data_IF_268726576936
#
_entry.id   IF_268726576936
#
_cell.length_a   1.000
_cell.length_b   1.000
_cell.length_c   1.000
_cell.angle_alpha   90.00
_cell.angle_beta   90.00
_cell.angle_gamma   90.00
#
_symmetry.space_group_name_H-M   'P 1'
#
loop_
_entity.id
_entity.type
_entity.pdbx_description
1 polymer ?
#
# COMPACT_ATOMS: atom_id res chain seq x y z
N UNK A 1 -10.06 16.16 15.99
CA UNK A 1 -10.87 15.44 14.81
C UNK A 1 -10.42 14.07 14.86
N UNK A 2 -10.80 12.99 14.80
CA UNK A 2 -10.74 11.41 14.62
C UNK A 2 -10.49 11.18 13.40
N UNK A 3 -9.06 10.53 12.81
CA UNK A 3 -8.71 9.66 11.67
C UNK A 3 -8.88 7.96 12.18
N UNK A 4 -9.90 7.63 11.27
CA UNK A 4 -10.42 6.15 11.35
C UNK A 4 -9.79 5.07 9.89
N UNK A 5 -9.24 4.10 10.14
CA UNK A 5 -9.01 3.35 8.86
C UNK A 5 -9.10 1.62 9.06
N UNK A 6 -9.85 1.26 8.02
CA UNK A 6 -10.44 0.09 7.83
C UNK A 6 -9.51 -0.76 6.68
N UNK A 7 -8.95 -2.09 7.04
CA UNK A 7 -7.79 -2.21 5.80
C UNK A 7 -8.49 -3.50 5.13
N UNK A 8 -8.85 -4.38 6.07
CA UNK A 8 -9.64 -5.90 5.33
C UNK A 8 -10.72 -6.61 6.28
N UNK A 9 -11.80 -7.00 5.60
CA UNK A 9 -13.07 -7.18 5.63
C UNK A 9 -13.36 -8.84 5.10
N UNK A 10 -13.24 -9.77 5.96
CA UNK A 10 -13.24 -11.21 5.35
C UNK A 10 -14.37 -11.83 6.65
N UNK A 11 -16.00 -12.23 5.62
CA UNK A 11 -16.11 -12.84 6.34
C UNK A 11 -16.13 -14.50 6.03
N UNK A 12 -16.10 -15.60 6.85
CA UNK A 12 -16.03 -16.97 7.21
C UNK A 12 -16.92 -17.17 7.88
N UNK A 13 -17.41 -18.56 7.19
CA UNK A 13 -18.19 -19.15 8.75
C UNK A 13 -17.60 -19.90 9.00
N UNK A 14 -17.09 -20.37 10.48
CA UNK A 14 -16.48 -21.05 11.36
C UNK A 14 -17.72 -22.27 12.28
N UNK A 15 -17.62 -23.36 11.43
CA UNK A 15 -18.24 -24.10 12.48
C UNK A 15 -17.21 -24.54 13.97
N UNK A 16 -18.19 -23.34 14.79
CA UNK A 16 -17.39 -24.03 16.13
C UNK A 16 -17.16 -25.49 16.52
N UNK A 17 -16.26 -25.69 16.90
CA UNK A 17 -15.80 -27.02 17.21
C UNK A 17 -16.84 -27.87 18.46
N UNK A 18 -17.10 -29.39 17.94
CA UNK A 18 -18.66 -29.89 18.49
C UNK A 18 -18.68 -30.19 20.15
N UNK A 19 -19.00 -29.24 20.57
CA UNK A 19 -19.62 -30.10 22.25
C UNK A 19 -21.32 -29.40 22.41
N UNK A 20 -22.07 -30.24 22.31
CA UNK A 20 -23.53 -30.04 22.75
C UNK A 20 -24.51 -30.09 22.15
N UNK A 21 -25.58 -30.52 21.70
CA UNK A 21 -26.96 -30.55 21.65
C UNK A 21 -27.17 -29.47 20.13
N UNK A 22 -27.87 -29.99 19.11
CA UNK A 22 -28.27 -29.02 18.05
C UNK A 22 -29.16 -28.21 18.64
N UNK A 23 -29.67 -27.17 17.61
CA UNK A 23 -30.63 -26.32 17.86
C UNK A 23 -31.19 -26.23 16.41
N UNK A 24 -32.28 -26.49 16.46
CA UNK A 24 -33.49 -27.13 15.08
C UNK A 24 -33.46 -25.51 14.82
N UNK A 25 -33.30 -24.74 14.24
CA UNK A 25 -33.29 -23.30 13.25
C UNK A 25 -32.43 -22.72 12.66
N UNK A 26 -30.88 -23.17 12.91
CA UNK A 26 -29.80 -22.04 12.30
C UNK A 26 -30.37 -22.64 10.80
N UNK A 27 -30.37 -21.43 9.86
CA UNK A 27 -30.22 -20.76 8.85
C UNK A 27 -29.34 -21.32 8.23
N UNK A 28 -28.42 -22.39 7.32
CA UNK A 28 -27.13 -22.39 6.94
C UNK A 28 -26.88 -20.72 5.91
N UNK A 29 -25.95 -20.14 6.07
CA UNK A 29 -25.57 -18.88 5.35
C UNK A 29 -25.58 -19.29 3.38
N UNK A 30 -26.60 -19.26 2.87
CA UNK A 30 -27.43 -19.32 1.83
C UNK A 30 -26.11 -18.24 0.84
N UNK A 31 -25.09 -19.80 -0.03
CA UNK A 31 -24.61 -18.91 -1.22
C UNK A 31 -25.37 -17.65 -1.97
N UNK A 32 -25.01 -16.60 -1.86
CA UNK A 32 -25.52 -15.21 -2.43
C UNK A 32 -24.45 -14.14 -2.34
N UNK A 33 -25.15 -13.45 -3.19
CA UNK A 33 -24.52 -11.84 -3.48
C UNK A 33 -24.56 -10.93 -2.04
N UNK A 34 -23.52 -10.70 -1.48
CA UNK A 34 -23.05 -9.93 -0.14
C UNK A 34 -22.14 -9.09 -0.58
N UNK A 35 -22.55 -7.86 0.12
CA UNK A 35 -21.63 -6.46 0.56
C UNK A 35 -21.67 -6.01 1.71
N UNK A 36 -20.61 -5.18 2.70
CA UNK A 36 -20.57 -4.36 3.66
C UNK A 36 -20.97 -2.73 3.39
N UNK A 37 -21.57 -2.33 4.51
CA UNK A 37 -21.81 -0.80 4.32
C UNK A 37 -21.16 -0.88 6.06
N UNK A 38 -20.20 0.20 5.96
CA UNK A 38 -19.30 0.86 7.28
C UNK A 38 -20.21 2.38 7.22
N UNK A 39 -20.65 2.22 8.92
CA UNK A 39 -21.85 3.20 9.46
C UNK A 39 -20.89 3.72 11.00
N UNK A 40 -20.63 4.98 10.93
CA UNK A 40 -20.32 5.14 12.28
C UNK A 40 -21.30 6.14 12.33
N UNK A 41 -21.48 6.27 13.96
CA UNK A 41 -22.66 6.52 14.63
C UNK A 41 -23.89 6.88 14.01
N UNK A 42 -24.19 5.81 13.22
CA UNK A 42 -25.82 5.39 12.51
C UNK A 42 -25.06 6.48 10.64
N UNK A 43 -24.22 7.35 10.78
CA UNK A 43 -24.25 7.49 9.32
C UNK A 43 -23.08 6.67 8.61
N UNK A 44 -24.19 6.66 7.13
CA UNK A 44 -23.25 5.68 6.00
C UNK A 44 -22.07 6.48 5.39
N UNK A 45 -20.93 5.51 5.81
CA UNK A 45 -19.81 5.85 5.60
C UNK A 45 -18.91 5.58 4.03
N UNK A 46 -18.99 4.21 3.89
CA UNK A 46 -19.01 3.58 2.82
C UNK A 46 -19.31 2.20 2.46
N UNK A 47 -19.20 1.81 1.09
CA UNK A 47 -20.18 0.13 1.27
C UNK A 47 -18.48 -0.37 -0.19
N UNK A 48 -18.85 -1.67 0.11
CA UNK A 48 -18.27 -2.40 -0.53
C UNK A 48 -18.46 -3.20 -2.05
N UNK A 49 -17.70 -3.30 -2.41
CA UNK A 49 -17.94 -4.22 -4.13
C UNK A 49 -19.40 -5.67 -3.68
N UNK A 50 -20.05 -5.64 -4.38
CA UNK A 50 -20.86 -7.01 -4.15
C UNK A 50 -19.94 -8.00 -4.82
N UNK A 51 -19.66 -8.99 -3.97
CA UNK A 51 -19.44 -10.56 -4.18
C UNK A 51 -20.46 -11.48 -4.40
N UNK A 52 -20.64 -11.79 -5.65
CA UNK A 52 -22.10 -12.65 -6.41
C UNK A 52 -21.41 -14.20 -5.91
N UNK A 53 -22.20 -15.08 -5.31
CA UNK A 53 -22.58 -16.29 -5.09
C UNK A 53 -21.05 -16.82 -4.87
N UNK A 54 -21.48 -15.81 -3.17
CA UNK A 54 -20.09 -16.31 -1.93
C UNK A 54 -20.75 -17.04 -1.01
N UNK A 55 -20.06 -18.17 -0.39
CA UNK A 55 -20.04 -18.76 0.96
C UNK A 55 -19.12 -17.82 1.90
N UNK A 56 -18.30 -17.84 1.48
CA UNK A 56 -17.20 -16.74 2.80
C UNK A 56 -16.84 -15.81 1.70
N UNK A 57 -17.69 -14.70 1.52
CA UNK A 57 -17.13 -13.29 0.68
C UNK A 57 -16.13 -12.58 1.49
N UNK A 58 -14.77 -12.42 0.72
CA UNK A 58 -13.80 -11.27 1.34
C UNK A 58 -13.90 -10.20 0.55
N UNK A 59 -13.89 -9.26 1.28
CA UNK A 59 -13.29 -7.68 0.96
C UNK A 59 -11.97 -7.25 1.33
N UNK A 60 -10.81 -7.19 0.33
CA UNK A 60 -9.64 -6.59 0.54
C UNK A 60 -9.76 -5.00 0.41
N UNK A 61 -10.89 -4.08 0.15
CA UNK A 61 -11.01 -2.87 -0.11
C UNK A 61 -10.42 -2.03 1.46
N UNK A 62 -9.86 -1.22 1.01
CA UNK A 62 -9.62 -0.31 2.42
C UNK A 62 -10.23 0.74 2.62
N UNK A 63 -10.38 1.18 3.36
CA UNK A 63 -11.31 2.70 3.81
C UNK A 63 -10.23 3.57 4.54
N UNK A 64 -10.02 4.61 4.19
CA UNK A 64 -9.80 5.87 5.42
C UNK A 64 -10.91 6.85 5.71
N UNK A 65 -10.97 7.18 7.07
CA UNK A 65 -12.37 8.20 7.34
C UNK A 65 -11.48 9.09 7.81
N UNK A 66 -11.62 10.69 7.62
CA UNK A 66 -11.73 11.27 8.75
C UNK A 66 -12.54 12.27 9.07
N UNK A 67 -12.10 13.17 10.03
CA UNK A 67 -13.24 14.38 10.68
C UNK A 67 -14.52 14.15 11.34
N UNK A 68 -14.62 13.29 11.93
CA UNK A 68 -14.94 12.42 12.57
C UNK A 68 -14.82 13.60 14.00
N UNK A 69 -16.16 14.14 14.81
CA UNK A 69 -16.36 14.63 15.99
C UNK A 69 -15.56 13.65 17.37
N UNK A 70 -15.19 14.52 18.15
CA UNK A 70 -14.78 13.67 19.00
C UNK A 70 -15.96 13.19 20.17
N UNK A 71 -17.02 13.05 20.00
CA UNK A 71 -18.09 12.33 20.57
C UNK A 71 -18.35 10.82 19.54
N UNK A 72 -17.69 10.38 18.74
CA UNK A 72 -17.94 9.41 17.82
C UNK A 72 -18.06 8.33 18.70
N UNK A 73 -18.42 7.29 19.15
CA UNK A 73 -18.73 6.30 19.65
C UNK A 73 -18.43 5.08 19.51
N UNK A 74 -19.00 4.41 17.99
CA UNK A 74 -19.20 3.09 17.56
C UNK A 74 -19.15 3.28 16.32
N UNK A 75 -18.07 2.40 15.86
CA UNK A 75 -18.25 2.10 14.05
C UNK A 75 -18.96 0.45 14.26
N UNK A 76 -19.73 0.93 13.40
CA UNK A 76 -20.79 -0.51 12.96
C UNK A 76 -20.12 -1.11 11.01
N UNK A 77 -20.05 -2.73 10.81
CA UNK A 77 -20.24 -2.64 9.84
C UNK A 77 -21.55 -4.01 9.61
N UNK A 78 -22.20 -3.21 8.90
CA UNK A 78 -23.83 -3.68 8.47
C UNK A 78 -23.22 -4.85 6.87
N UNK A 79 -23.70 -6.14 7.26
CA UNK A 79 -23.52 -6.79 6.26
C UNK A 79 -24.85 -7.11 5.37
N UNK A 80 -25.03 -7.05 4.21
CA UNK A 80 -26.33 -6.90 3.09
C UNK A 80 -25.91 -8.47 2.26
N UNK A 81 -27.32 -8.67 1.82
CA UNK A 81 -27.50 -9.47 1.23
C UNK A 81 -28.47 -9.22 -0.55
N UNK A 82 -27.86 -9.45 -1.59
CA UNK A 82 -28.98 -8.74 -2.98
C UNK A 82 -29.72 -10.23 -2.82
N UNK A 83 -31.00 -10.05 -2.60
CA UNK A 83 -31.82 -10.81 -2.87
C UNK A 83 -32.76 -10.52 -3.98
N UNK A 84 -33.26 -11.88 -5.21
CA UNK A 84 -33.65 -11.52 -6.48
C UNK A 84 -35.00 -11.20 -5.99
N UNK A 85 -35.67 -10.46 -6.59
CA UNK A 85 -37.32 -10.07 -6.54
C UNK A 85 -37.95 -11.09 -7.27
N UNK A 86 -38.85 -11.23 -7.27
CA UNK A 86 -40.39 -11.84 -8.18
C UNK A 86 -40.12 -11.06 -9.49
N UNK A 87 -40.30 -9.78 -9.10
CA UNK A 87 -40.43 -9.01 -10.52
C UNK A 87 -39.18 -8.61 -10.92
N UNK A 88 -38.48 -9.29 -10.98
CA UNK A 88 -36.80 -9.46 -11.85
C UNK A 88 -35.75 -8.42 -11.37
N UNK A 89 -36.12 -7.42 -10.10
CA UNK A 89 -34.99 -6.92 -9.81
C UNK A 89 -34.52 -7.02 -8.25
N UNK A 90 -33.25 -6.58 -7.69
CA UNK A 90 -32.72 -6.86 -6.87
C UNK A 90 -33.13 -6.06 -5.71
N UNK A 91 -33.13 -6.65 -4.22
CA UNK A 91 -33.44 -5.95 -3.01
C UNK A 91 -32.26 -6.32 -2.25
N UNK A 92 -31.62 -5.60 -1.41
CA UNK A 92 -30.81 -5.25 -0.14
C UNK A 92 -31.79 -4.98 0.49
N UNK A 93 -31.03 -6.17 1.22
CA UNK A 93 -31.16 -7.12 2.73
C UNK A 93 -30.18 -6.89 3.53
N UNK A 94 -30.51 -6.36 5.19
CA UNK A 94 -29.60 -6.43 5.97
C UNK A 94 -29.24 -7.66 6.67
N UNK A 95 -28.39 -8.49 6.97
CA UNK A 95 -28.36 -9.84 7.58
C UNK A 95 -28.15 -10.25 8.67
N UNK A 96 -26.82 -8.97 9.20
CA UNK A 96 -26.32 -8.86 10.48
C UNK A 96 -25.45 -7.66 10.45
N UNK A 97 -24.81 -7.41 11.43
CA UNK A 97 -23.62 -6.38 12.17
C UNK A 97 -22.29 -7.01 12.84
N UNK A 98 -21.22 -6.00 12.45
CA UNK A 98 -20.79 -6.26 13.68
C UNK A 98 -20.47 -4.58 14.61
N UNK A 99 -20.42 -4.67 15.72
CA UNK A 99 -20.65 -3.18 16.54
C UNK A 99 -19.12 -3.34 17.33
N UNK A 100 -18.32 -1.92 17.24
CA UNK A 100 -17.29 -2.16 18.16
C UNK A 100 -17.49 -0.70 18.58
N UNK A 101 -17.09 -0.40 19.58
CA UNK A 101 -16.92 0.57 20.46
C UNK A 101 -15.10 1.48 20.20
N UNK A 102 -15.46 2.95 19.74
CA UNK A 102 -14.19 3.70 20.08
C UNK A 102 -13.49 3.38 21.18
N UNK A 103 -14.23 3.45 22.44
CA UNK A 103 -13.09 3.32 23.19
C UNK A 103 -12.55 2.05 22.99
N UNK A 104 -13.04 0.87 22.62
CA UNK A 104 -11.85 -0.42 22.11
C UNK A 104 -10.52 -0.33 21.58
N UNK A 105 -11.23 0.11 20.87
CA UNK A 105 -10.27 0.94 19.27
C UNK A 105 -9.21 1.77 19.99
N UNK A 106 -9.79 2.63 20.61
CA UNK A 106 -8.56 3.63 21.58
C UNK A 106 -7.45 3.38 22.20
N UNK A 107 -7.54 1.84 22.90
CA UNK A 107 -6.55 1.78 23.39
C UNK A 107 -5.96 0.69 23.25
N UNK A 108 -5.38 0.46 21.66
CA UNK A 108 -5.05 -0.21 20.61
C UNK A 108 -4.43 0.66 19.60
N UNK A 109 -3.06 0.31 19.15
CA UNK A 109 -2.73 1.36 17.93
C UNK A 109 -3.58 0.46 16.87
N UNK A 110 -3.39 -0.99 16.53
CA UNK A 110 -4.38 -1.74 15.52
C UNK A 110 -5.22 -2.69 16.39
N UNK A 111 -6.76 -2.86 16.07
CA UNK A 111 -7.11 -3.87 16.59
C UNK A 111 -7.32 -4.63 15.14
N UNK A 112 -6.93 -6.03 15.06
CA UNK A 112 -6.76 -6.92 14.70
C UNK A 112 -7.76 -8.36 14.95
N UNK A 113 -9.36 -8.70 14.91
CA UNK A 113 -9.68 -9.68 15.65
C UNK A 113 -11.19 -10.27 14.19
N UNK A 114 -11.24 -11.76 14.50
CA UNK A 114 -12.32 -12.04 14.20
C UNK A 114 -13.55 -11.65 15.22
N UNK A 115 -15.05 -10.68 14.77
CA UNK A 115 -15.88 -10.62 15.59
C UNK A 115 -16.73 -11.39 15.27
N UNK A 116 -17.71 -11.98 15.96
CA UNK A 116 -19.25 -12.40 15.69
C UNK A 116 -20.20 -11.70 15.23
N UNK A 117 -21.11 -12.66 14.24
CA UNK A 117 -21.58 -10.86 13.78
C UNK A 117 -23.22 -11.20 14.77
N UNK A 118 -23.77 -9.90 14.64
CA UNK A 118 -25.06 -9.82 15.57
C UNK A 118 -25.97 -9.55 14.48
N UNK A 119 -27.38 -10.17 15.00
CA UNK A 119 -28.43 -10.23 14.07
C UNK A 119 -29.16 -8.80 14.16
N UNK A 120 -30.17 -8.05 13.66
CA UNK A 120 -30.33 -6.62 12.81
C UNK A 120 -31.77 -6.70 13.79
N UNK A 121 -31.96 -7.44 14.12
CA UNK A 121 -33.37 -7.81 15.29
C UNK A 121 -33.63 -7.72 16.56
N UNK A 122 -33.01 -8.67 16.88
CA UNK A 122 -32.13 -9.12 18.25
C UNK A 122 -30.94 -8.99 18.34
N UNK A 123 -30.37 -8.84 19.50
CA UNK A 123 -29.00 -8.71 20.14
C UNK A 123 -28.66 -9.87 20.36
N UNK A 124 -28.68 -11.13 19.60
CA UNK A 124 -27.78 -12.10 19.54
C UNK A 124 -26.98 -12.42 18.31
N UNK A 125 -26.23 -14.21 18.85
CA UNK A 125 -25.59 -13.60 17.46
C UNK A 125 -25.86 -14.57 16.39
N UNK A 126 -25.55 -14.39 15.08
CA UNK A 126 -25.77 -15.30 14.05
C UNK A 126 -24.72 -16.32 13.82
N UNK A 127 -25.04 -17.19 13.04
CA UNK A 127 -23.64 -17.63 12.64
C UNK A 127 -22.91 -17.77 11.29
N UNK A 128 -21.80 -16.94 11.86
CA UNK A 128 -20.68 -16.77 11.31
C UNK A 128 -19.77 -15.14 11.81
N UNK A 129 -18.68 -15.33 11.47
CA UNK A 129 -17.71 -14.53 12.29
C UNK A 129 -16.84 -13.77 10.67
N UNK A 130 -16.52 -12.06 11.16
CA UNK A 130 -16.64 -10.96 10.28
C UNK A 130 -14.58 -10.63 10.62
N UNK A 131 -14.05 -10.77 10.45
CA UNK A 131 -12.39 -10.61 10.47
C UNK A 131 -12.32 -8.82 9.88
N UNK A 132 -11.68 -8.00 11.27
CA UNK A 132 -11.95 -6.92 10.67
C UNK A 132 -10.17 -6.22 11.47
N UNK A 133 -9.41 -5.73 10.24
CA UNK A 133 -8.24 -4.63 10.42
C UNK A 133 -8.56 -2.99 10.65
N UNK A 134 -8.52 -3.15 12.07
CA UNK A 134 -8.65 -1.52 11.94
C UNK A 134 -7.34 -0.35 12.81
N UNK A 135 -7.74 0.48 12.51
CA UNK A 135 -7.00 1.80 12.88
C UNK A 135 -7.43 2.62 13.34
N UNK A 136 -7.65 3.53 14.55
CA UNK A 136 -8.46 4.33 15.21
C UNK A 136 -7.24 5.18 16.06
N UNK A 137 -7.58 6.60 15.38
CA UNK A 137 -6.54 7.65 16.27
C UNK A 137 -7.44 9.16 16.25
N UNK A 138 -7.36 9.45 17.20
CA UNK A 138 -8.12 10.55 17.54
C UNK A 138 -6.35 11.92 18.05
N UNK A 139 -6.56 12.64 17.13
CA UNK A 139 -5.91 13.90 17.09
C UNK A 139 -6.72 15.29 17.39
N UNK A 140 -5.82 16.24 18.23
CA UNK A 140 -5.66 17.97 18.62
C UNK A 140 -5.22 17.87 17.13
N UNK A 141 -6.29 18.74 16.55
CA UNK A 141 -5.66 19.53 14.99
C UNK A 141 -5.72 21.04 15.76
N UNK A 142 -4.14 21.71 15.83
CA UNK A 142 -4.18 22.84 15.85
C UNK A 142 -4.31 23.71 14.57
N UNK A 143 -4.55 25.22 14.56
CA UNK A 143 -4.36 26.09 13.66
C UNK A 143 -2.99 25.47 12.48
N UNK A 144 -3.12 25.59 11.20
CA UNK A 144 -2.12 25.32 10.95
C UNK A 144 -0.99 26.30 10.98
N UNK A 145 -0.90 27.46 11.43
CA UNK A 145 0.22 28.09 12.01
C UNK A 145 1.22 27.95 13.13
N UNK A 146 0.59 27.25 13.91
CA UNK A 146 0.65 26.31 14.73
C UNK A 146 2.21 25.99 14.93
N UNK A 147 1.68 25.23 13.62
CA UNK A 147 3.08 24.25 12.89
C UNK A 147 3.72 24.56 12.25
N UNK A 148 3.63 25.97 11.86
CA UNK A 148 4.66 26.26 11.38
C UNK A 148 5.78 26.19 11.08
N UNK A 149 6.73 26.63 12.60
CA UNK A 149 8.07 25.98 12.16
C UNK A 149 8.60 25.02 12.57
N UNK A 150 7.44 23.96 13.02
CA UNK A 150 8.19 22.68 12.96
C UNK A 150 8.03 22.18 11.31
N UNK A 151 7.29 22.71 10.56
CA UNK A 151 7.78 22.30 9.09
C UNK A 151 8.51 22.82 8.17
N UNK A 152 9.16 24.03 8.80
CA UNK A 152 10.10 24.77 8.19
C UNK A 152 11.66 23.74 8.51
N UNK A 153 11.45 23.55 9.75
CA UNK A 153 12.62 22.43 10.55
C UNK A 153 13.11 21.34 9.65
N UNK A 154 11.83 21.12 8.87
CA UNK A 154 11.97 19.76 8.08
C UNK A 154 12.91 20.15 6.70
N UNK A 155 13.15 21.20 6.41
CA UNK A 155 14.46 21.78 5.16
C UNK A 155 15.68 21.97 5.86
N UNK A 156 15.95 21.65 6.85
CA UNK A 156 17.68 21.67 7.49
C UNK A 156 17.94 19.64 7.63
N UNK A 157 18.75 20.03 6.90
CA UNK A 157 20.23 18.59 6.43
C UNK A 157 20.13 17.97 8.00
N UNK A 158 20.06 18.71 8.92
CA UNK A 158 20.79 18.06 10.48
C UNK A 158 19.52 17.69 10.96
N UNK A 159 18.46 18.18 11.28
CA UNK A 159 16.93 17.60 11.38
C UNK A 159 16.60 16.35 10.48
N UNK A 160 17.16 16.34 8.94
CA UNK A 160 16.62 15.21 8.27
C UNK A 160 17.46 14.47 8.46
N UNK A 161 19.01 14.28 8.69
CA UNK A 161 19.60 13.59 9.40
C UNK A 161 19.50 12.39 10.50
N UNK A 162 19.33 13.04 11.55
CA UNK A 162 18.59 12.62 13.15
C UNK A 162 17.35 12.00 12.29
N UNK A 163 16.17 12.31 12.28
CA UNK A 163 15.06 11.93 11.15
C UNK A 163 15.27 10.35 11.21
N UNK A 164 16.23 10.37 10.19
CA UNK A 164 16.55 8.99 9.40
C UNK A 164 16.84 8.58 10.22
N UNK A 165 18.06 8.59 11.39
CA UNK A 165 18.30 7.46 12.34
C UNK A 165 17.44 7.85 13.54
N UNK A 166 16.68 8.34 14.02
CA UNK A 166 15.73 8.34 15.25
C UNK A 166 14.20 7.81 14.90
N UNK A 167 13.89 7.86 13.69
CA UNK A 167 11.93 7.17 13.18
C UNK A 167 12.12 5.80 13.03
N UNK A 168 11.61 5.27 13.87
CA UNK A 168 11.79 3.63 13.98
C UNK A 168 11.04 2.77 12.45
N UNK A 169 12.21 2.25 11.88
CA UNK A 169 11.75 0.90 11.13
C UNK A 169 10.30 0.84 10.45
N UNK A 170 9.21 0.64 11.33
CA UNK A 170 8.37 0.36 11.49
C UNK A 170 7.25 1.95 10.78
N UNK A 171 7.41 2.94 11.27
CA UNK A 171 7.25 4.35 11.20
C UNK A 171 7.30 4.76 10.00
N UNK A 172 8.39 4.86 9.68
CA UNK A 172 9.19 5.20 7.94
C UNK A 172 8.75 5.67 6.85
N UNK A 173 7.58 4.52 7.02
CA UNK A 173 6.34 4.50 5.82
C UNK A 173 5.78 5.50 5.99
N UNK A 174 4.99 5.86 7.42
CA UNK A 174 4.41 6.47 7.34
C UNK A 174 4.38 7.67 7.51
N UNK A 175 5.88 7.98 8.43
CA UNK A 175 6.25 9.65 8.38
C UNK A 175 6.68 10.27 7.11
N UNK A 176 7.25 9.65 5.86
CA UNK A 176 7.56 9.73 4.62
C UNK A 176 6.07 10.54 4.29
N UNK A 177 4.86 9.55 4.60
CA UNK A 177 3.85 10.03 3.66
C UNK A 177 3.49 10.87 3.82
N UNK A 178 3.42 11.96 5.45
CA UNK A 178 2.73 13.06 5.89
C UNK A 178 3.78 14.36 5.49
N UNK A 179 4.80 13.80 5.69
CA UNK A 179 6.01 14.44 4.94
C UNK A 179 5.77 15.33 3.66
N UNK A 180 5.61 14.34 2.96
CA UNK A 180 5.15 14.53 1.47
C UNK A 180 3.76 14.89 0.84
N UNK A 181 2.60 14.86 1.71
CA UNK A 181 1.96 15.49 1.59
C UNK A 181 1.89 16.84 2.10
N UNK A 182 2.28 17.48 3.20
CA UNK A 182 2.45 18.89 3.76
C UNK A 182 3.33 19.56 2.46
N UNK A 183 4.33 18.67 2.05
CA UNK A 183 5.02 19.76 1.27
C UNK A 183 4.76 19.45 -0.32
N UNK A 184 3.64 18.58 -0.70
CA UNK A 184 3.10 18.62 -1.92
C UNK A 184 1.71 19.34 -1.32
N UNK A 185 1.03 19.96 -1.12
CA UNK A 185 0.16 21.37 -0.57
C UNK A 185 0.91 22.64 -0.97
N UNK A 186 2.16 22.53 -0.52
CA UNK A 186 2.83 23.74 -0.49
C UNK A 186 3.66 23.76 -2.35
N UNK A 187 3.69 22.81 -2.97
CA UNK A 187 4.37 22.74 -4.21
C UNK A 187 5.64 22.33 -4.29
N UNK A 188 6.11 22.01 -2.67
CA UNK A 188 7.56 21.40 -2.68
C UNK A 188 7.96 19.88 -2.75
N UNK A 189 7.26 19.30 -3.13
CA UNK A 189 7.31 17.88 -3.19
C UNK A 189 8.70 17.46 -3.71
N UNK A 190 9.51 17.90 -4.76
CA UNK A 190 10.52 17.42 -5.00
C UNK A 190 11.68 17.73 -4.54
N UNK A 191 11.25 18.94 -3.61
CA UNK A 191 12.72 19.62 -2.70
C UNK A 191 13.04 18.54 -1.87
N UNK A 192 11.53 18.23 -0.74
CA UNK A 192 12.30 17.43 0.28
C UNK A 192 12.51 15.55 -0.31
N UNK A 193 12.01 15.51 -1.30
CA UNK A 193 12.73 13.83 -1.81
C UNK A 193 14.27 14.06 -1.86
N UNK A 194 14.37 15.51 -2.70
CA UNK A 194 16.12 15.27 -3.66
C UNK A 194 16.93 15.64 -1.95
N UNK A 195 16.43 16.25 -1.12
CA UNK A 195 17.16 16.70 0.91
C UNK A 195 17.19 15.16 1.03
N UNK A 196 16.16 14.32 1.02
CA UNK A 196 16.56 13.10 1.71
C UNK A 196 17.29 12.38 0.87
N UNK A 197 17.54 11.96 -0.41
CA UNK A 197 18.22 11.17 -1.29
C UNK A 197 19.29 11.74 -1.22
N UNK A 198 19.88 13.07 -1.44
CA UNK A 198 21.07 13.83 -1.12
C UNK A 198 21.64 12.86 0.28
N UNK A 199 21.05 13.27 1.73
CA UNK A 199 21.33 12.03 3.04
C UNK A 199 21.59 10.98 2.60
N UNK A 200 20.71 10.27 2.04
CA UNK A 200 20.99 8.86 1.78
C UNK A 200 22.12 8.54 0.73
N UNK A 201 22.56 9.16 -0.45
CA UNK A 201 23.85 9.69 -1.25
C UNK A 201 24.96 9.54 0.15
N UNK A 202 24.50 10.86 0.45
CA UNK A 202 25.89 10.69 1.32
C UNK A 202 26.45 10.17 2.47
N UNK A 203 25.36 9.17 3.03
CA UNK A 203 25.64 8.20 4.08
C UNK A 203 25.93 6.62 3.83
N UNK A 204 26.26 6.52 1.92
CA UNK A 204 26.11 5.06 1.77
C UNK A 204 27.63 4.91 1.01
N UNK A 205 28.19 4.33 1.71
CA UNK A 205 29.59 3.62 1.27
C UNK A 205 29.60 3.06 -0.27
N UNK A 206 28.65 2.15 -0.54
CA UNK A 206 28.41 1.31 -1.61
C UNK A 206 27.20 1.40 -2.51
N UNK A 207 27.79 2.12 -3.63
CA UNK A 207 26.24 2.29 -4.58
C UNK A 207 25.42 1.21 -4.77
N UNK A 208 25.87 -0.18 -4.83
CA UNK A 208 25.13 -1.46 -4.66
C UNK A 208 24.20 -2.08 -3.77
N UNK A 209 24.28 -0.74 -2.80
CA UNK A 209 23.03 -0.91 -1.56
C UNK A 209 22.24 0.38 -1.71
N UNK A 210 22.58 1.26 -2.20
CA UNK A 210 21.45 2.74 -2.37
C UNK A 210 20.37 2.88 -3.17
N UNK A 211 19.33 2.97 -1.98
CA UNK A 211 18.06 2.82 -2.23
C UNK A 211 17.75 1.69 -1.98
N UNK A 212 17.96 1.16 -1.51
CA UNK A 212 17.86 -0.57 -1.36
C UNK A 212 17.81 -1.30 0.22
N UNK A 213 17.80 -0.08 1.07
CA UNK A 213 17.73 -0.11 2.36
C UNK A 213 15.74 -0.09 3.10
N UNK A 214 15.66 -0.10 3.75
CA UNK A 214 14.67 0.99 4.57
C UNK A 214 14.61 1.77 5.29
N UNK A 215 15.42 3.15 4.72
CA UNK A 215 15.40 4.27 5.30
C UNK A 215 14.50 5.36 5.17
N UNK A 216 14.42 6.44 6.00
CA UNK A 216 13.49 7.36 5.28
C UNK A 216 13.28 7.94 3.58
N UNK A 217 14.50 7.95 3.71
CA UNK A 217 14.76 8.45 1.95
C UNK A 217 14.16 7.49 0.75
N UNK A 218 14.51 6.43 1.10
CA UNK A 218 13.62 5.08 0.30
C UNK A 218 12.35 5.39 0.53
N UNK A 219 11.42 5.44 2.10
CA UNK A 219 10.33 5.80 2.46
C UNK A 219 9.34 6.55 1.94
N UNK A 220 10.47 8.13 1.77
CA UNK A 220 9.78 8.76 0.55
C UNK A 220 9.67 8.45 -0.83
N UNK A 221 10.59 8.29 -1.50
CA UNK A 221 10.58 7.64 -2.93
C UNK A 221 9.38 6.43 -3.09
N UNK A 222 9.56 5.66 -2.09
CA UNK A 222 8.40 4.78 -2.50
C UNK A 222 6.85 5.32 -2.29
N UNK A 223 6.76 6.45 -1.91
CA UNK A 223 5.61 7.28 -1.66
C UNK A 223 5.47 8.48 -2.82
N UNK A 224 6.24 8.68 -3.36
CA UNK A 224 6.07 9.92 -4.29
C UNK A 224 6.18 9.42 -5.44
N UNK A 225 7.00 8.11 -5.86
CA UNK A 225 6.68 7.32 -6.81
C UNK A 225 5.13 7.05 -7.35
N UNK A 226 4.67 6.23 -6.27
CA UNK A 226 2.85 6.39 -6.26
C UNK A 226 2.04 7.57 -6.25
N UNK A 227 2.77 8.39 -5.40
CA UNK A 227 2.13 9.49 -5.67
C UNK A 227 2.00 10.82 -7.01
N UNK A 228 2.44 10.39 -7.61
CA UNK A 228 3.20 10.59 -9.20
C UNK A 228 3.10 9.84 -10.81
N UNK A 229 3.37 8.56 -10.68
CA UNK A 229 3.12 7.68 -11.47
C UNK A 229 2.35 6.69 -11.55
N UNK A 230 1.08 6.76 -10.50
CA UNK A 230 -0.04 5.51 -10.60
C UNK A 230 -1.06 5.62 -11.73
N UNK A 231 -1.08 6.80 -12.07
CA UNK A 231 -2.04 6.60 -13.81
C UNK A 231 -0.88 6.10 -14.62
N UNK A 232 0.11 6.47 -14.80
CA UNK A 232 1.25 5.60 -15.64
C UNK A 232 1.06 4.42 -15.02
N UNK A 233 1.64 3.68 -13.99
CA UNK A 233 1.60 2.49 -13.66
C UNK A 233 0.14 2.18 -14.55
N UNK A 234 -0.92 2.19 -13.84
CA UNK A 234 -2.66 1.88 -14.31
C UNK A 234 -2.16 1.92 -16.07
N UNK A 235 -2.12 2.70 -16.82
CA UNK A 235 -1.96 2.56 -18.04
C UNK A 235 -1.26 1.44 -18.99
N UNK A 236 -0.07 1.16 -18.05
CA UNK A 236 0.98 0.14 -18.33
C UNK A 236 0.63 -1.10 -18.32
N UNK A 237 0.61 -1.60 -16.85
CA UNK A 237 0.32 -2.56 -16.64
C UNK A 237 -1.33 -3.33 -16.24
N UNK A 238 -2.29 -2.72 -16.32
CA UNK A 238 -3.67 -3.08 -16.05
C UNK A 238 -4.24 -3.57 -17.09
N UNK A 239 -3.99 -3.70 -18.30
CA UNK A 239 -4.21 -4.77 -19.75
C UNK A 239 -3.59 -5.60 -19.43
N UNK A 240 -2.46 -5.81 -19.71
CA UNK A 240 -1.55 -7.08 -19.11
C UNK A 240 -1.89 -8.08 -17.81
N UNK A 241 -2.24 -7.42 -17.16
CA UNK A 241 -2.12 -8.05 -15.71
C UNK A 241 -4.02 -8.49 -15.61
N UNK A 242 -4.82 -8.02 -16.37
CA UNK A 242 -6.03 -8.02 -16.62
C UNK A 242 -6.10 -9.38 -17.18
N UNK A 243 -5.51 -9.27 -18.46
CA UNK A 243 -5.23 -10.80 -19.33
C UNK A 243 -4.74 -11.96 -19.03
N UNK A 244 -3.79 -11.87 -17.79
CA UNK A 244 -3.07 -12.71 -17.00
C UNK A 244 -4.29 -13.21 -15.67
N UNK A 245 -4.92 -12.39 -15.37
CA UNK A 245 -5.90 -12.75 -14.29
C UNK A 245 -7.23 -13.62 -14.95
N UNK A 246 -7.30 -13.14 -16.11
CA UNK A 246 -8.42 -13.65 -16.96
C UNK A 246 -8.22 -15.42 -17.47
N UNK A 247 -6.75 -15.76 -17.85
CA UNK A 247 -5.60 -16.63 -18.11
C UNK A 247 -6.53 -18.04 -17.51
N UNK A 248 -6.45 -19.14 -18.03
CA UNK A 248 -6.79 -19.99 -16.91
C UNK A 248 -5.87 -21.37 -16.79
N UNK A 249 -4.72 -20.74 -17.97
CA UNK A 249 -3.59 -21.57 -18.36
C UNK A 249 -2.40 -21.75 -17.37
N UNK A 250 -1.82 -22.11 -16.90
CA UNK A 250 -0.71 -22.18 -15.89
C UNK A 250 0.97 -22.04 -16.77
N UNK A 251 1.12 -20.96 -16.66
CA UNK A 251 2.51 -20.07 -17.19
C UNK A 251 3.91 -21.12 -16.33
N UNK A 252 3.72 -22.15 -15.48
CA UNK A 252 4.80 -22.43 -14.73
C UNK A 252 5.96 -22.77 -15.66
N UNK A 253 7.43 -23.07 -15.31
CA UNK A 253 8.31 -23.85 -16.01
C UNK A 253 9.30 -24.59 -14.92
N UNK A 254 8.96 -24.52 -14.15
CA UNK A 254 9.59 -25.73 -13.18
C UNK A 254 9.50 -27.08 -13.29
N UNK A 255 10.70 -27.76 -13.98
CA UNK A 255 10.38 -29.42 -14.48
C UNK A 255 10.03 -30.21 -13.43
N UNK A 256 10.31 -29.91 -11.84
CA UNK A 256 9.69 -30.57 -11.11
C UNK A 256 8.32 -29.89 -9.97
N UNK A 257 7.86 -28.97 -10.61
CA UNK A 257 6.83 -28.51 -10.67
C UNK A 257 5.47 -29.51 -11.64
N UNK A 258 6.15 -29.48 -12.68
CA UNK A 258 5.58 -29.48 -14.08
C UNK A 258 5.59 -31.38 -14.03
N UNK A 259 5.83 -32.12 -13.22
CA UNK A 259 6.39 -33.51 -13.03
C UNK A 259 6.82 -33.98 -14.65
N UNK A 260 8.16 -33.05 -15.61
CA UNK A 260 9.02 -32.92 -16.44
C UNK A 260 8.06 -33.31 -17.29
N UNK A 261 6.48 -32.80 -17.77
CA UNK A 261 5.81 -32.76 -19.03
C UNK A 261 6.37 -31.56 -19.93
N UNK A 262 6.93 -32.14 -20.60
CA UNK A 262 7.75 -31.03 -22.02
C UNK A 262 6.66 -30.20 -22.66
N UNK A 263 5.96 -31.30 -23.64
CA UNK A 263 4.97 -30.45 -24.24
C UNK A 263 4.26 -29.14 -23.73
N UNK A 264 3.90 -29.02 -22.31
CA UNK A 264 3.22 -28.31 -21.60
C UNK A 264 4.06 -27.24 -21.27
N UNK A 265 5.25 -27.53 -21.05
CA UNK A 265 6.37 -26.43 -20.43
C UNK A 265 6.39 -26.03 -22.12
N UNK A 266 6.49 -26.24 -23.18
CA UNK A 266 7.20 -25.56 -24.19
C UNK A 266 5.99 -24.40 -24.72
N UNK A 267 4.26 -24.86 -24.56
CA UNK A 267 3.45 -24.30 -24.46
C UNK A 267 3.35 -23.33 -23.36
N UNK A 268 3.28 -23.46 -22.08
CA UNK A 268 4.18 -22.24 -21.32
C UNK A 268 5.39 -21.17 -20.87
N UNK A 269 5.94 -22.00 -21.76
CA UNK A 269 7.41 -20.82 -21.97
C UNK A 269 6.58 -20.05 -23.07
N UNK A 270 6.15 -20.42 -24.21
CA UNK A 270 5.08 -19.36 -25.50
C UNK A 270 4.43 -18.66 -24.74
N UNK A 271 3.87 -18.72 -23.49
CA UNK A 271 3.18 -17.93 -22.95
C UNK A 271 3.30 -17.03 -21.94
N UNK A 272 4.37 -17.21 -21.71
CA UNK A 272 5.59 -16.62 -20.07
C UNK A 272 6.12 -15.66 -21.20
N UNK A 273 6.66 -15.78 -22.05
CA UNK A 273 7.38 -14.58 -23.51
C UNK A 273 6.76 -14.21 -23.79
N UNK A 274 5.28 -14.27 -24.43
CA UNK A 274 4.22 -13.42 -24.30
C UNK A 274 4.17 -12.29 -23.63
N UNK A 275 3.84 -12.91 -22.56
CA UNK A 275 3.89 -12.04 -21.39
C UNK A 275 4.04 -10.69 -21.52
N UNK A 276 5.91 -11.42 -21.31
CA UNK A 276 7.03 -10.23 -20.71
C UNK A 276 7.64 -9.70 -22.29
N UNK A 277 7.04 -10.10 -23.40
CA UNK A 277 7.20 -9.22 -24.20
C UNK A 277 6.57 -8.04 -24.57
N UNK A 278 5.01 -8.36 -24.01
CA UNK A 278 4.61 -7.43 -24.60
C UNK A 278 4.28 -6.02 -23.36
N UNK A 279 4.72 -6.42 -22.29
CA UNK A 279 4.81 -5.56 -20.79
C UNK A 279 6.15 -4.52 -20.95
N UNK A 280 7.31 -5.32 -22.33
CA UNK A 280 8.23 -4.59 -22.39
C UNK A 280 7.96 -3.28 -23.53
N UNK A 281 7.19 -4.15 -24.84
CA UNK A 281 6.74 -2.78 -25.41
C UNK A 281 5.73 -1.87 -25.34
N UNK A 282 4.99 -2.24 -24.16
CA UNK A 282 4.50 -1.43 -23.69
C UNK A 282 4.65 0.00 -22.51
N UNK A 283 5.87 -0.57 -21.96
CA UNK A 283 7.13 0.05 -21.96
C UNK A 283 8.04 1.35 -22.79
N UNK A 284 8.30 0.46 -23.53
CA UNK A 284 9.55 1.16 -24.95
C UNK A 284 8.55 2.18 -25.23
N UNK A 285 7.17 2.10 -25.65
CA UNK A 285 6.25 3.28 -27.00
C UNK A 285 6.92 4.73 -26.53
N UNK A 286 6.88 5.43 -25.39
CA UNK A 286 7.49 6.63 -25.03
C UNK A 286 8.79 7.11 -25.10
N UNK A 287 9.39 7.99 -25.49
CA UNK A 287 10.86 9.34 -25.62
C UNK A 287 12.00 8.50 -25.89
N UNK A 288 13.51 9.31 -25.25
CA UNK A 288 14.52 8.23 -25.98
C UNK A 288 15.90 8.88 -24.84
N UNK A 289 16.78 8.60 -24.80
CA UNK A 289 18.13 8.40 -24.58
C UNK A 289 18.93 9.45 -23.66
N UNK A 290 19.69 8.68 -23.14
CA UNK A 290 21.45 7.90 -22.94
C UNK A 290 22.18 7.87 -21.73
N UNK A 291 22.83 7.14 -21.04
CA UNK A 291 24.02 6.51 -20.35
C UNK A 291 24.39 5.52 -18.75
N UNK A 292 24.97 5.10 -18.80
CA UNK A 292 24.95 3.75 -18.08
C UNK A 292 24.81 3.37 -16.37
N UNK A 293 25.47 4.50 -15.41
CA UNK A 293 25.52 4.87 -13.72
C UNK A 293 24.45 4.29 -13.48
N UNK A 294 23.23 5.39 -14.15
CA UNK A 294 22.26 5.38 -13.61
C UNK A 294 21.07 3.91 -13.41
N UNK A 295 21.84 3.04 -14.47
CA UNK A 295 20.54 1.77 -14.47
C UNK A 295 20.11 1.30 -13.38
N UNK A 296 21.25 0.75 -12.32
CA UNK A 296 21.20 -0.09 -10.86
C UNK A 296 20.60 0.52 -10.25
N UNK A 297 20.71 2.27 -10.04
CA UNK A 297 20.06 2.89 -9.00
C UNK A 297 18.29 3.39 -9.23
N UNK A 298 17.58 3.24 -10.48
CA UNK A 298 17.07 3.94 -11.06
C UNK A 298 15.89 2.23 -11.38
N UNK A 299 16.64 1.45 -11.54
CA UNK A 299 16.02 -0.08 -11.46
C UNK A 299 15.98 -0.88 -10.15
N UNK A 300 16.62 -0.35 -9.26
CA UNK A 300 16.28 -0.28 -8.05
C UNK A 300 15.52 0.79 -6.54
N UNK A 301 15.12 1.62 -7.81
CA UNK A 301 14.07 2.44 -7.33
C UNK A 301 12.24 2.38 -8.08
N UNK A 302 12.61 2.67 -9.19
CA UNK A 302 11.09 2.21 -10.03
C UNK A 302 10.86 0.92 -10.30
N UNK A 303 11.62 0.03 -10.92
CA UNK A 303 11.34 -1.19 -11.23
C UNK A 303 10.90 -2.25 -9.76
N UNK A 304 12.33 -2.36 -8.73
CA UNK A 304 12.44 -3.08 -7.55
C UNK A 304 11.04 -3.03 -6.75
N UNK A 305 11.14 -1.47 -6.92
CA UNK A 305 9.99 -1.07 -5.69
C UNK A 305 8.46 -0.28 -6.01
N UNK A 306 8.24 -0.01 -7.37
CA UNK A 306 6.94 0.27 -7.66
C UNK A 306 6.25 -0.64 -9.02
N UNK A 307 7.07 -1.11 -10.10
CA UNK A 307 6.77 -2.04 -11.14
C UNK A 307 6.68 -3.38 -10.45
N UNK A 308 7.58 -3.83 -10.04
CA UNK A 308 8.03 -5.34 -10.04
C UNK A 308 6.92 -5.47 -8.56
N UNK A 309 6.89 -5.13 -7.64
CA UNK A 309 5.72 -5.09 -6.62
C UNK A 309 4.05 -4.95 -7.01
N UNK A 310 3.99 -3.74 -8.29
CA UNK A 310 2.90 -3.75 -8.22
C UNK A 310 2.43 -5.04 -9.41
N UNK A 311 3.25 -5.76 -10.12
CA UNK A 311 2.82 -7.05 -10.86
C UNK A 311 2.84 -8.22 -10.11
N UNK A 312 3.42 -8.23 -9.18
CA UNK A 312 3.64 -9.43 -7.38
C UNK A 312 1.75 -8.98 -7.11
N UNK A 313 1.48 -7.88 -6.83
CA UNK A 313 0.42 -7.61 -6.21
C UNK A 313 -0.61 -6.75 -6.38
N UNK A 314 -1.20 -7.10 -7.66
CA UNK A 314 -2.00 -5.69 -8.47
C UNK A 314 -3.20 -5.19 -7.67
N UNK A 315 -3.78 -5.67 -6.85
CA UNK A 315 -4.83 -5.81 -5.35
C UNK A 315 -4.19 -4.79 -4.76
N UNK A 316 -2.61 -4.27 -4.14
CA UNK A 316 -2.32 -3.25 -3.31
C UNK A 316 -1.73 -2.10 -3.97
N UNK A 317 -2.08 -2.22 -5.63
CA UNK A 317 -2.00 -0.97 -6.46
C UNK A 317 -3.26 -0.44 -6.65
N UNK A 318 -4.23 -1.33 -6.59
CA UNK A 318 -5.87 -0.91 -6.57
C UNK A 318 -6.43 -1.26 -8.54
N UNK A 319 -5.30 -2.08 -8.92
CA UNK A 319 -5.47 -2.41 -10.41
C UNK A 319 -6.78 -3.52 -10.80
N UNK A 320 -6.30 -4.52 -9.32
CA UNK A 320 -7.49 -5.66 -9.61
C UNK A 320 -8.18 -5.46 -7.87
N UNK A 321 -9.46 -6.16 -7.91
CA UNK A 321 -10.69 -6.24 -7.11
C UNK A 321 -10.22 -7.46 -6.10
N UNK A 322 -9.17 -8.12 -6.13
CA UNK A 322 -8.71 -9.51 -5.76
C UNK A 322 -7.31 -10.04 -5.30
N UNK A 323 -7.05 -10.88 -4.53
CA UNK A 323 -5.92 -12.00 -4.67
C UNK A 323 -6.06 -12.76 -5.42
N UNK A 324 -4.88 -12.64 -6.47
CA UNK A 324 -4.60 -13.52 -7.58
C UNK A 324 -4.96 -15.18 -6.90
N UNK A 325 -5.42 -16.08 -7.90
CA UNK A 325 -4.98 -17.49 -7.34
C UNK A 325 -3.66 -18.05 -7.82
N UNK A 326 -3.24 -19.28 -6.85
CA UNK A 326 -2.19 -19.66 -7.19
C UNK A 326 -1.49 -19.52 -8.35
N UNK A 327 -2.24 -20.29 -9.24
CA UNK A 327 -1.66 -20.43 -10.98
C UNK A 327 -1.65 -18.75 -11.23
N UNK A 328 -2.25 -17.93 -11.08
CA UNK A 328 -1.66 -16.41 -11.52
C UNK A 328 -1.03 -16.23 -10.57
N UNK A 329 -0.79 -15.89 -9.63
CA UNK A 329 0.57 -15.57 -8.56
C UNK A 329 1.40 -16.11 -8.96
N UNK A 330 1.69 -17.34 -9.43
CA UNK A 330 2.98 -17.75 -10.06
C UNK A 330 3.29 -17.69 -11.40
N UNK A 331 2.49 -17.11 -11.95
CA UNK A 331 2.59 -16.71 -13.40
C UNK A 331 3.09 -15.01 -13.23
N UNK A 332 2.56 -14.63 -12.64
CA UNK A 332 2.75 -12.90 -11.99
C UNK A 332 4.11 -13.48 -11.73
N UNK A 333 4.72 -14.23 -10.54
CA UNK A 333 5.87 -14.10 -10.11
C UNK A 333 7.20 -14.49 -11.16
N UNK A 334 6.67 -15.13 -12.23
CA UNK A 334 7.76 -15.36 -13.06
C UNK A 334 7.76 -14.24 -14.05
N UNK A 335 6.97 -13.61 -14.13
CA UNK A 335 7.14 -12.56 -15.12
C UNK A 335 7.54 -11.37 -14.64
N UNK A 336 7.23 -11.19 -12.82
CA UNK A 336 7.64 -10.04 -12.47
C UNK A 336 9.04 -10.36 -12.15
N UNK A 337 9.78 -11.41 -12.02
CA UNK A 337 11.14 -11.94 -11.65
C UNK A 337 12.00 -11.90 -12.91
N UNK A 338 11.46 -12.25 -14.20
CA UNK A 338 12.22 -11.85 -15.98
C UNK A 338 12.32 -10.77 -15.67
N UNK A 339 11.06 -9.55 -15.78
CA UNK A 339 11.63 -8.04 -15.45
C UNK A 339 12.33 -7.30 -14.85
N UNK A 340 12.26 -8.31 -13.26
CA UNK A 340 13.25 -7.68 -12.70
C UNK A 340 14.81 -8.37 -12.84
N UNK A 341 15.26 -9.32 -13.24
CA UNK A 341 16.41 -9.61 -13.49
C UNK A 341 16.84 -8.60 -15.36
N UNK A 342 15.98 -8.55 -16.08
CA UNK A 342 16.19 -7.85 -17.21
C UNK A 342 16.21 -5.89 -16.87
N UNK A 343 15.31 -5.32 -15.76
CA UNK A 343 15.88 -4.11 -15.09
C UNK A 343 17.26 -4.28 -14.23
N UNK A 344 17.55 -5.12 -14.18
CA UNK A 344 19.03 -5.10 -13.17
C UNK A 344 20.15 -5.20 -14.22
N UNK A 345 19.88 -5.80 -15.05
CA UNK A 345 20.84 -5.98 -16.87
C UNK A 345 21.40 -6.91 -16.10
N UNK A 346 20.91 -8.25 -15.74
CA UNK A 346 21.62 -9.82 -15.14
C UNK A 346 20.70 -10.51 -15.65
N UNK A 347 21.49 -11.19 -16.32
CA UNK A 347 20.71 -13.44 -16.48
C UNK A 347 21.00 -13.75 -15.38
N UNK A 348 19.42 -15.09 -15.59
CA UNK A 348 19.66 -16.09 -15.01
C UNK A 348 21.05 -16.79 -14.90
N UNK A 349 21.34 -17.35 -14.10
CA UNK A 349 22.20 -18.15 -13.49
C UNK A 349 22.12 -19.31 -12.26
N UNK A 350 23.11 -20.31 -11.81
CA UNK A 350 22.66 -21.79 -11.16
C UNK A 350 22.07 -21.60 -10.28
N UNK A 351 21.74 -20.74 -9.13
CA UNK A 351 20.83 -20.58 -8.51
C UNK A 351 19.05 -20.65 -9.00
N UNK A 352 18.97 -20.71 -9.72
CA UNK A 352 17.79 -20.93 -10.67
C UNK A 352 17.66 -21.06 -12.48
N UNK A 353 18.11 -22.33 -12.57
CA UNK A 353 18.38 -23.17 -13.67
C UNK A 353 17.29 -23.27 -14.60
N UNK A 354 16.24 -23.15 -14.12
CA UNK A 354 14.84 -23.83 -14.75
C UNK A 354 14.46 -22.20 -15.50
N UNK A 355 15.00 -20.91 -14.87
CA UNK A 355 14.71 -19.89 -15.90
C UNK A 355 15.81 -19.49 -17.30
N UNK A 356 17.07 -20.37 -16.95
CA UNK A 356 17.92 -20.11 -18.25
C UNK A 356 17.35 -20.19 -19.99
N UNK A 357 16.22 -20.69 -19.78
CA UNK A 357 16.01 -20.72 -21.46
C UNK A 357 15.26 -18.47 -21.75
N UNK A 358 15.31 -18.00 -20.27
CA UNK A 358 14.67 -16.79 -20.41
C UNK A 358 15.63 -15.72 -20.89
N UNK A 359 17.41 -16.32 -20.71
CA UNK A 359 18.27 -15.56 -21.17
C UNK A 359 18.46 -15.10 -22.18
N UNK A 360 17.86 -15.83 -23.18
CA UNK A 360 17.84 -15.20 -24.63
C UNK A 360 16.72 -14.40 -25.02
N UNK A 361 15.56 -14.19 -24.26
CA UNK A 361 14.86 -13.23 -24.24
C UNK A 361 15.68 -12.00 -23.68
N UNK A 362 15.41 -12.23 -22.09
CA UNK A 362 17.03 -11.01 -21.52
C UNK A 362 18.16 -10.48 -22.48
N UNK A 363 19.16 -11.33 -22.89
CA UNK A 363 20.06 -10.90 -23.80
C UNK A 363 19.30 -9.88 -25.33
N UNK A 364 18.59 -10.32 -25.79
CA UNK A 364 17.94 -9.78 -26.69
C UNK A 364 17.12 -8.65 -26.29
N UNK A 365 16.77 -7.59 -24.70
CA UNK A 365 16.41 -6.73 -25.03
C UNK A 365 16.99 -6.06 -23.80
N UNK A 366 18.58 -6.22 -23.69
CA UNK A 366 18.93 -5.66 -22.79
C UNK A 366 19.43 -4.16 -23.11
N UNK A 367 19.49 -3.71 -24.17
CA UNK A 367 19.60 -2.47 -25.10
C UNK A 367 18.11 -1.53 -24.81
N UNK A 368 17.18 -2.29 -24.89
CA UNK A 368 15.90 -1.74 -24.96
C UNK A 368 15.32 -1.50 -23.11
N UNK A 369 15.93 -2.01 -22.45
CA UNK A 369 15.40 -1.83 -21.42
C UNK A 369 16.68 -0.62 -20.51
N UNK A 370 17.55 -0.78 -21.41
CA UNK A 370 18.38 0.62 -20.58
C UNK A 370 18.39 2.09 -21.38
N UNK A 371 17.44 1.73 -22.40
CA UNK A 371 16.59 3.15 -23.46
C UNK A 371 15.45 3.88 -22.34
N UNK A 372 14.70 2.81 -21.62
CA UNK A 372 13.70 2.64 -20.85
C UNK A 372 14.08 3.46 -19.41
N UNK A 373 15.02 2.74 -18.87
CA UNK A 373 15.39 3.70 -17.86
C UNK A 373 16.45 4.95 -18.02
N UNK A 374 16.94 4.78 -19.28
CA UNK A 374 17.31 6.74 -20.00
C UNK A 374 15.97 7.84 -19.87
N UNK A 375 15.14 7.23 -20.10
CA UNK A 375 13.80 8.49 -20.52
C UNK A 375 13.77 8.50 -19.00
N UNK A 376 13.51 7.69 -18.14
CA UNK A 376 13.44 7.96 -16.57
C UNK A 376 14.32 9.19 -16.15
N UNK A 377 15.29 9.22 -16.36
CA UNK A 377 16.23 10.46 -16.04
C UNK A 377 15.92 11.43 -16.89
N UNK A 378 15.26 11.50 -18.08
CA UNK A 378 15.20 13.10 -18.63
C UNK A 378 13.87 13.53 -18.35
N UNK A 379 14.02 14.73 -17.43
CA UNK A 379 12.77 15.68 -17.39
C UNK A 379 12.80 16.87 -18.29
N UNK A 380 11.16 16.57 -18.77
CA UNK A 380 10.60 17.63 -18.91
C UNK A 380 10.63 19.02 -18.30
N UNK A 381 11.02 20.43 -18.51
CA UNK A 381 10.68 21.47 -18.06
C UNK A 381 9.16 21.65 -18.48
N UNK A 382 8.06 22.22 -16.98
CA UNK A 382 7.40 23.08 -17.35
C UNK A 382 6.25 21.65 -17.72
N UNK A 383 6.16 20.65 -17.61
CA UNK A 383 5.05 19.65 -16.99
C UNK A 383 4.76 19.41 -15.58
N UNK A 384 3.60 20.83 -15.90
CA UNK A 384 2.76 21.12 -13.90
C UNK A 384 2.51 19.49 -13.24
N UNK A 385 2.65 19.38 -12.05
CA UNK A 385 2.15 17.68 -11.74
C UNK A 385 0.61 18.28 -11.90
N UNK A 386 -0.42 17.29 -11.92
CA UNK A 386 -1.20 16.99 -11.65
C UNK A 386 -1.93 17.71 -10.21
N UNK A 387 -2.85 18.80 -10.31
CA UNK A 387 -3.09 19.38 -9.03
C UNK A 387 -3.26 18.35 -8.01
N UNK A 388 -2.81 19.26 -6.47
CA UNK A 388 -3.28 18.03 -5.40
C UNK A 388 -4.31 18.04 -5.34
N UNK A 389 -4.63 16.14 -5.02
CA UNK A 389 -5.91 16.31 -4.18
C UNK A 389 -6.13 16.80 -2.70
N UNK A 390 -7.36 17.26 -2.62
CA UNK A 390 -6.90 18.28 -1.57
C UNK A 390 -6.66 17.79 -0.15
N UNK A 391 -5.28 17.83 0.21
CA UNK A 391 -4.91 18.31 0.98
C UNK A 391 -4.94 18.86 2.34
N UNK A 392 -5.52 17.87 3.60
CA UNK A 392 -5.70 19.05 4.99
C UNK A 392 -4.14 18.84 5.54
N UNK A 393 -3.50 19.91 5.36
CA UNK A 393 -2.47 20.27 6.17
C UNK A 393 -2.04 20.09 7.16
N UNK A 394 -3.33 20.77 7.80
CA UNK A 394 -3.06 20.89 9.46
C UNK A 394 -3.49 19.06 9.79
N UNK A 395 -3.85 18.47 9.23
CA UNK A 395 -4.15 16.90 9.77
C UNK A 395 -2.64 16.18 9.19
N UNK A 396 -1.95 16.50 8.39
CA UNK A 396 -0.99 15.71 7.88
C UNK A 396 0.29 16.35 8.91
N UNK A 397 -0.10 17.72 9.48
CA UNK A 397 1.04 17.99 10.09
C UNK A 397 0.69 17.89 11.59
N UNK A 398 -0.12 17.44 12.34
CA UNK A 398 -0.54 16.94 13.57
C UNK A 398 -0.56 15.79 13.81
N UNK A 399 -0.60 14.94 12.31
CA UNK A 399 0.39 13.37 12.23
C UNK A 399 1.48 13.58 12.44
N UNK A 400 2.14 14.50 11.62
CA UNK A 400 3.81 13.95 11.56
C UNK A 400 4.69 14.69 13.54
N UNK A 401 3.92 16.09 13.65
CA UNK A 401 4.03 16.43 15.45
C UNK A 401 4.00 15.06 16.16
N UNK A 402 3.18 14.28 16.17
CA UNK A 402 2.62 13.15 17.10
C UNK A 402 3.95 12.15 16.66
N UNK A 403 4.06 11.65 15.95
CA UNK A 403 5.29 10.65 15.68
C UNK A 403 6.42 11.29 16.18
N UNK A 404 7.06 12.28 15.67
CA UNK A 404 8.31 13.24 16.32
C UNK A 404 7.93 13.23 18.07
N UNK A 405 7.30 13.70 18.64
CA UNK A 405 6.74 13.52 20.19
C UNK A 405 7.27 12.30 20.89
N UNK A 406 6.70 11.34 20.05
CA UNK A 406 6.68 9.70 20.34
C UNK A 406 8.42 9.45 20.92
N UNK A 407 9.08 10.25 19.54
CA UNK A 407 10.79 9.96 19.44
C UNK A 407 11.34 11.20 20.41
N UNK A 408 10.91 11.90 20.64
CA UNK A 408 11.05 13.66 21.76
C UNK A 408 12.51 12.86 22.37
N UNK A 409 12.56 12.10 23.13
CA UNK A 409 13.70 12.05 24.56
C UNK A 409 14.38 11.08 23.30
N UNK A 410 14.43 10.38 22.42
CA UNK A 410 15.65 9.96 20.95
C UNK A 410 16.58 11.47 20.73
N UNK A 411 15.59 12.16 20.29
CA UNK A 411 16.24 13.89 19.65
C UNK A 411 17.17 14.43 20.55
N UNK A 412 16.65 14.48 21.70
CA UNK A 412 18.12 15.25 22.76
C UNK A 412 19.03 14.08 23.19
N UNK A 413 19.02 12.60 23.58
CA UNK A 413 19.71 12.58 23.08
C UNK A 413 20.88 12.12 22.13
N UNK A 414 19.64 12.50 20.56
CA UNK A 414 20.58 12.50 19.53
C UNK A 414 21.57 14.16 19.35
N UNK A 415 20.93 14.85 20.01
CA UNK A 415 21.34 16.03 20.29
C UNK A 415 23.01 16.36 21.08
N UNK A 416 22.78 15.66 22.28
CA UNK A 416 24.09 15.78 22.98
C UNK A 416 24.98 14.44 22.68
N UNK A 417 24.72 13.79 21.67
CA UNK A 417 25.60 12.78 21.37
C UNK A 417 26.48 13.32 20.16
N UNK A 418 25.63 13.93 19.19
CA UNK A 418 25.57 14.64 18.00
C UNK A 418 25.84 15.91 17.80
N UNK A 419 27.00 16.52 18.75
CA UNK A 419 27.43 18.14 18.60
C UNK A 419 27.89 18.54 17.42
N UNK A 420 28.03 18.01 16.61
CA UNK A 420 27.83 18.39 14.98
C UNK A 420 26.98 18.45 14.04
N UNK A 421 25.67 18.20 14.74
CA UNK A 421 24.63 18.81 13.85
C UNK A 421 23.74 19.44 14.94
N UNK A 422 23.40 20.86 14.37
CA UNK A 422 22.06 21.29 15.22
C UNK A 422 20.28 20.86 14.72
N UNK A 423 19.96 20.14 15.89
CA UNK A 423 18.21 19.96 15.56
C UNK A 423 17.44 20.59 17.16
N UNK A 424 18.21 21.49 16.97
CA UNK A 424 17.70 22.42 18.77
C UNK A 424 16.52 23.46 18.13
N UNK A 425 16.02 23.58 16.78
CA UNK A 425 15.05 24.68 16.32
C UNK A 425 14.08 23.61 16.47
N UNK A 426 14.12 22.19 15.84
CA UNK A 426 13.01 20.93 16.23
C UNK A 426 12.86 20.89 17.31
N UNK A 427 13.99 20.87 18.38
CA UNK A 427 13.11 20.78 19.80
C UNK A 427 12.58 21.67 19.95
N UNK A 428 12.65 22.68 20.26
CA UNK A 428 11.89 24.16 20.76
C UNK A 428 10.25 24.45 19.87
N UNK A 429 10.14 23.51 18.64
CA UNK A 429 9.40 23.73 18.12
C UNK A 429 8.08 23.13 18.48
N UNK A 430 8.55 21.36 18.50
CA UNK A 430 7.91 20.49 19.74
C UNK A 430 7.68 20.63 20.68
N UNK A 431 8.29 21.64 21.50
CA UNK A 431 8.27 22.23 22.63
C UNK A 431 6.94 22.88 23.22
N UNK A 432 6.91 24.24 21.82
CA UNK A 432 5.94 24.85 22.06
C UNK A 432 4.86 24.55 21.60
N UNK A 433 4.18 23.80 20.65
CA UNK A 433 3.32 23.02 20.04
C UNK A 433 2.30 22.71 20.89
N UNK A 434 3.38 21.37 21.92
CA UNK A 434 3.27 20.37 23.43
C UNK A 434 2.44 21.80 24.75
N UNK A 435 3.30 22.89 24.10
CA UNK A 435 2.46 24.03 25.47
C UNK A 435 1.21 24.18 25.25
N UNK A 436 1.00 24.67 23.59
CA UNK A 436 -0.62 25.40 23.17
C UNK A 436 -1.22 23.94 22.86
N UNK A 437 -1.16 22.59 23.48
CA UNK A 437 -1.60 21.25 23.74
C UNK A 437 -2.00 21.08 24.98
N UNK A 438 -1.39 21.65 25.90
CA UNK A 438 -1.87 21.48 27.51
C UNK A 438 -2.67 23.06 28.02
N UNK A 439 -2.66 24.02 27.10
CA UNK A 439 -2.86 24.99 27.70
C UNK A 439 -4.11 25.82 27.15
N UNK A 440 -4.39 25.20 26.02
CA UNK A 440 -5.79 25.96 25.15
C UNK A 440 -6.85 24.41 25.17
#
# INVERSE_FOLDING_TARGET
MCNLKLCECCIVQQPLPLRSKSVKGSKDVAVGSYFCMVVLDWEYQARTQTKAQASAPFWGEKFTFSNFPSSLKTLMVVIYQNERTFTGGSKEVPVGKVSISVDTLAKTESFTQWCSIEDMKSNNFINGSLRLELQYSHEVVRPTEDYTELVNCLSYPDVLRCLNVMIPPKQRERTAKHMLKIYRARGEADRLVSSLCQIEIASTDNPNILFRGNSLATKAVDQYTKLVAMAYLHQVLTPIITQIYNCTESCEVDPTRLNNNQTQMAENWKRLLGFTEQLQKDAEGHFQEEENIRYTVIAGVFFLRFIVPAILNPKLFNMMPGHPSDTVGRTLMLVAKTIQNLSNLVLFGAKEPYMNPMNVFIESNLEAMKNVIDRLCWTRENEELSPPPVIDEGIEMAMLYRVLVNIGRGLVNYQEENKGEDIEPLLVALGEIKNLMFHG
#
